data_IF_735018130833
#
_entry.id   IF_735018130833
#
_cell.length_a   1.000
_cell.length_b   1.000
_cell.length_c   1.000
_cell.angle_alpha   90.00
_cell.angle_beta   90.00
_cell.angle_gamma   90.00
#
_symmetry.space_group_name_H-M   'P 1'
#
loop_
_entity.id
_entity.type
_entity.pdbx_description
1 polymer ?
#
# COMPACT_ATOMS: atom_id res chain seq x y z
N UNK A 1 -20.75 -9.29 -47.62
CA UNK A 1 -20.44 -7.83 -47.02
C UNK A 1 -19.83 -8.02 -46.02
N UNK A 2 -18.53 -7.59 -46.66
CA UNK A 2 -16.77 -6.97 -45.52
C UNK A 2 -17.28 -6.40 -44.75
N UNK A 3 -17.53 -6.34 -43.66
CA UNK A 3 -17.80 -6.03 -41.85
C UNK A 3 -16.57 -5.03 -41.97
N UNK A 4 -16.70 -3.52 -42.31
CA UNK A 4 -15.74 -2.21 -42.15
C UNK A 4 -14.67 -2.58 -41.00
N UNK A 5 -13.26 -2.85 -40.74
CA UNK A 5 -12.75 -2.40 -39.36
C UNK A 5 -12.99 -0.64 -39.05
N UNK A 6 -12.87 -0.48 -37.55
CA UNK A 6 -12.18 0.47 -37.18
C UNK A 6 -11.36 1.05 -36.86
N UNK A 7 -10.95 1.75 -37.04
CA UNK A 7 -9.46 2.67 -36.87
C UNK A 7 -9.23 3.67 -35.69
N UNK A 8 -9.08 3.40 -34.42
CA UNK A 8 -8.51 4.31 -33.22
C UNK A 8 -6.99 4.51 -33.19
N UNK A 9 -7.08 5.87 -33.55
CA UNK A 9 -5.38 6.34 -33.33
C UNK A 9 -5.59 7.08 -32.14
N UNK A 10 -3.81 6.77 -31.76
CA UNK A 10 -3.52 7.89 -30.81
C UNK A 10 -2.09 8.24 -30.20
N UNK A 11 -1.82 8.83 -29.72
CA UNK A 11 0.03 9.28 -29.51
C UNK A 11 0.27 8.69 -28.46
N UNK A 12 1.51 7.82 -28.51
CA UNK A 12 2.17 7.16 -27.47
C UNK A 12 3.42 8.63 -26.80
N UNK A 13 3.00 8.80 -25.50
CA UNK A 13 4.09 9.43 -24.76
C UNK A 13 4.79 8.32 -24.01
N UNK A 14 6.29 9.08 -24.06
CA UNK A 14 7.09 8.12 -22.84
C UNK A 14 7.68 9.16 -21.45
N UNK A 15 7.28 8.27 -20.88
CA UNK A 15 7.28 8.53 -18.88
C UNK A 15 8.61 8.93 -19.10
N UNK A 16 9.23 9.96 -18.46
CA UNK A 16 11.09 10.10 -17.97
C UNK A 16 11.14 10.49 -16.80
N UNK A 17 11.96 9.94 -16.44
CA UNK A 17 12.25 9.78 -15.06
C UNK A 17 12.03 11.20 -14.13
N UNK A 18 11.87 10.85 -12.74
CA UNK A 18 11.37 12.46 -12.36
C UNK A 18 12.63 13.58 -12.03
N UNK A 19 13.57 13.22 -12.68
CA UNK A 19 14.93 14.25 -12.57
C UNK A 19 14.97 14.94 -13.73
N UNK A 20 13.79 14.92 -14.72
CA UNK A 20 13.56 15.62 -15.73
C UNK A 20 13.29 16.48 -16.04
N UNK A 21 13.20 17.45 -16.26
CA UNK A 21 12.80 18.74 -16.69
C UNK A 21 11.09 19.06 -17.85
N UNK A 22 11.24 17.73 -18.82
CA UNK A 22 10.62 17.21 -19.15
C UNK A 22 9.94 15.94 -18.83
N UNK A 23 8.79 15.65 -18.39
CA UNK A 23 8.37 14.21 -17.56
C UNK A 23 7.88 13.78 -18.80
N UNK A 24 6.93 14.09 -19.70
CA UNK A 24 6.43 13.19 -20.73
C UNK A 24 6.90 13.88 -22.68
N UNK A 25 7.01 12.98 -23.01
CA UNK A 25 7.75 13.19 -24.67
C UNK A 25 7.07 12.43 -25.40
N UNK A 26 6.56 12.86 -26.38
CA UNK A 26 6.06 11.90 -27.88
C UNK A 26 6.83 10.93 -28.44
N UNK A 27 6.46 9.90 -28.22
CA UNK A 27 7.37 9.16 -29.36
C UNK A 27 6.98 8.98 -30.44
N UNK A 28 5.33 8.12 -30.06
CA UNK A 28 4.68 8.01 -32.15
C UNK A 28 3.30 8.35 -31.74
N UNK A 29 2.42 7.93 -33.32
CA UNK A 29 1.33 7.43 -33.07
C UNK A 29 1.12 5.96 -33.14
N UNK A 30 0.03 5.38 -32.12
CA UNK A 30 0.03 4.18 -32.45
C UNK A 30 -1.50 3.52 -33.23
N UNK A 31 -1.68 2.84 -34.05
CA UNK A 31 -3.32 2.48 -34.51
C UNK A 31 -3.64 1.11 -33.94
N UNK A 32 -5.25 0.87 -33.38
CA UNK A 32 -5.83 0.37 -32.62
C UNK A 32 -7.32 -0.39 -33.98
N UNK A 33 -7.24 -1.49 -34.46
CA UNK A 33 -8.28 -1.66 -35.37
C UNK A 33 -9.05 -2.82 -34.74
N UNK A 34 -10.23 -2.80 -34.92
CA UNK A 34 -11.91 -3.62 -33.95
C UNK A 34 -12.91 -3.81 -35.25
N UNK A 35 -13.39 -4.82 -35.17
CA UNK A 35 -14.49 -4.61 -35.60
C UNK A 35 -15.65 -4.00 -35.06
N UNK A 36 -16.81 -3.58 -35.64
CA UNK A 36 -17.86 -3.25 -35.38
C UNK A 36 -18.57 -4.11 -34.09
N UNK A 37 -18.57 -5.25 -34.63
CA UNK A 37 -19.36 -6.23 -33.53
C UNK A 37 -18.77 -6.76 -32.39
N UNK A 38 -17.32 -6.30 -32.49
CA UNK A 38 -16.20 -6.77 -31.25
C UNK A 38 -16.63 -5.18 -30.16
N UNK A 39 -16.54 -6.33 -29.09
CA UNK A 39 -16.43 -4.78 -27.57
C UNK A 39 -15.05 -4.19 -27.65
N UNK A 40 -14.73 -3.65 -28.05
CA UNK A 40 -13.55 -2.28 -27.88
C UNK A 40 -13.17 -2.95 -26.72
N UNK A 41 -12.14 -2.97 -25.83
CA UNK A 41 -11.76 -2.22 -24.71
C UNK A 41 -10.38 -2.03 -24.59
N UNK A 42 -10.19 -0.87 -23.44
CA UNK A 42 -8.82 -0.04 -23.69
C UNK A 42 -7.75 -0.87 -23.33
N UNK A 43 -7.87 -2.26 -23.11
CA UNK A 43 -7.26 -3.15 -22.81
C UNK A 43 -5.87 -3.16 -24.32
N UNK A 44 -7.17 -3.18 -25.59
CA UNK A 44 -6.77 -3.57 -27.15
C UNK A 44 -5.59 -2.10 -27.24
N UNK A 45 -6.24 -0.71 -26.75
CA UNK A 45 -4.96 0.47 -27.08
C UNK A 45 -4.20 -0.05 -26.02
N UNK A 46 -3.87 -0.25 -24.91
CA UNK A 46 -2.18 -1.18 -24.22
C UNK A 46 -1.76 -1.64 -24.77
N UNK A 47 -2.22 -2.72 -25.54
CA UNK A 47 -1.54 -4.04 -26.85
C UNK A 47 -0.79 -3.15 -28.25
N UNK A 48 -2.00 -2.31 -28.64
CA UNK A 48 -1.42 -1.90 -30.03
C UNK A 48 -0.58 -1.10 -29.28
N UNK A 49 -0.22 -0.21 -28.43
CA UNK A 49 0.49 1.18 -27.95
C UNK A 49 1.73 0.43 -27.90
N UNK A 50 2.04 -0.77 -26.98
CA UNK A 50 2.84 -1.65 -27.04
C UNK A 50 3.74 -1.87 -28.26
N UNK A 51 2.61 -2.74 -29.13
CA UNK A 51 2.88 -3.24 -30.13
C UNK A 51 3.85 -2.33 -31.61
N UNK A 52 2.79 -1.41 -31.24
CA UNK A 52 4.12 0.19 -32.19
C UNK A 52 5.41 0.44 -31.55
N UNK A 53 5.71 0.50 -30.06
CA UNK A 53 6.56 0.90 -29.42
C UNK A 53 7.71 -0.20 -29.75
N UNK A 54 7.09 -2.20 -29.97
CA UNK A 54 8.18 -2.82 -30.21
C UNK A 54 8.69 -2.79 -31.71
N UNK A 55 7.87 -2.42 -32.43
CA UNK A 55 8.30 -2.40 -33.58
C UNK A 55 9.39 -1.50 -34.53
N UNK A 56 8.78 -0.16 -33.40
CA UNK A 56 10.00 1.39 -32.87
C UNK A 56 11.05 1.12 -32.24
N UNK A 57 11.36 0.22 -31.35
CA UNK A 57 12.27 -0.10 -30.73
C UNK A 57 13.68 0.44 -30.57
N UNK A 58 14.31 -0.31 -31.84
CA UNK A 58 15.50 0.12 -32.42
C UNK A 58 15.81 1.61 -33.15
N UNK A 59 14.67 2.16 -33.15
CA UNK A 59 14.53 3.83 -33.67
C UNK A 59 14.23 4.73 -32.42
N UNK A 60 13.67 4.15 -31.66
CA UNK A 60 13.39 4.94 -30.57
C UNK A 60 14.48 4.58 -29.11
N UNK A 61 15.61 3.91 -29.40
CA UNK A 61 16.75 3.80 -28.47
C UNK A 61 16.68 2.92 -27.74
N UNK A 62 15.02 2.18 -27.36
CA UNK A 62 14.43 1.30 -26.40
C UNK A 62 15.35 -0.03 -26.51
N UNK A 63 15.98 -0.58 -25.34
CA UNK A 63 15.98 -1.80 -25.80
C UNK A 63 15.78 -3.07 -26.04
N UNK A 64 15.14 -3.90 -26.50
CA UNK A 64 14.45 -4.94 -26.87
C UNK A 64 13.78 -5.92 -25.98
N UNK A 65 14.55 -6.14 -24.72
CA UNK A 65 14.47 -6.61 -23.72
C UNK A 65 13.83 -6.09 -22.46
N UNK A 66 13.40 -4.52 -22.61
CA UNK A 66 12.84 -3.73 -21.78
C UNK A 66 11.57 -3.95 -21.23
N UNK A 67 11.34 -3.90 -19.62
CA UNK A 67 9.92 -4.60 -19.36
C UNK A 67 8.83 -2.92 -19.64
N UNK A 68 7.80 -2.89 -20.21
CA UNK A 68 7.31 -1.89 -20.67
C UNK A 68 5.63 -1.73 -20.25
N UNK A 69 5.55 -1.08 -19.96
CA UNK A 69 3.93 -1.08 -18.54
C UNK A 69 3.62 0.49 -19.88
N UNK A 70 2.17 0.92 -20.41
CA UNK A 70 1.10 1.70 -21.14
C UNK A 70 0.31 2.17 -19.91
N UNK A 71 -0.06 3.10 -19.76
CA UNK A 71 -1.76 3.74 -19.19
C UNK A 71 -2.26 4.45 -20.06
N UNK A 72 -3.35 4.13 -20.12
CA UNK A 72 -4.26 5.02 -21.29
C UNK A 72 -5.29 6.02 -20.19
N UNK A 73 -4.75 7.13 -21.35
CA UNK A 73 -5.32 8.35 -20.31
C UNK A 73 -6.41 8.96 -21.43
N UNK A 74 -7.68 9.68 -20.89
CA UNK A 74 -8.76 10.49 -21.52
C UNK A 74 -8.43 11.77 -20.80
N UNK A 75 -7.58 12.87 -22.17
CA UNK A 75 -7.86 14.52 -21.78
C UNK A 75 -9.15 15.45 -21.89
N UNK A 76 -9.13 16.13 -21.09
CA UNK A 76 -10.30 17.09 -21.12
C UNK A 76 -10.15 17.69 -22.45
N UNK A 77 -9.18 18.05 -23.06
CA UNK A 77 -9.94 18.90 -24.51
C UNK A 77 -8.37 18.16 -25.83
N UNK A 78 -8.99 17.90 -26.43
CA UNK A 78 -8.73 17.03 -27.93
C UNK A 78 -7.30 18.02 -28.41
N UNK A 79 -6.43 16.72 -28.56
CA UNK A 79 -5.14 17.12 -28.89
C UNK A 79 -4.75 16.58 -30.70
N UNK A 80 -3.93 17.28 -31.25
CA UNK A 80 -3.52 16.61 -32.81
C UNK A 80 -3.43 15.31 -32.93
N UNK A 81 -3.77 14.61 -33.45
CA UNK A 81 -3.55 13.29 -34.41
C UNK A 81 -2.38 12.86 -34.87
N UNK A 82 -2.46 14.04 -35.89
CA UNK A 82 -1.52 13.84 -37.35
C UNK A 82 -0.59 15.14 -37.09
N UNK A 83 0.08 14.99 -37.78
CA UNK A 83 0.86 16.47 -38.18
C UNK A 83 2.54 15.64 -38.53
N UNK A 84 3.77 16.37 -38.28
CA UNK A 84 5.28 16.18 -38.53
C UNK A 84 5.67 15.89 -37.04
N UNK A 85 6.26 15.44 -36.66
CA UNK A 85 7.29 14.72 -35.59
C UNK A 85 7.33 15.81 -34.57
N UNK A 86 7.60 17.15 -35.62
CA UNK A 86 8.11 18.27 -34.84
C UNK A 86 6.54 18.84 -34.13
N UNK A 87 5.79 18.80 -35.05
CA UNK A 87 4.15 19.44 -34.64
C UNK A 87 3.68 18.79 -33.74
N UNK A 88 4.06 17.34 -33.77
CA UNK A 88 3.67 16.79 -32.58
C UNK A 88 4.28 16.92 -31.05
N UNK A 89 5.74 16.97 -31.27
CA UNK A 89 6.48 17.26 -30.08
C UNK A 89 6.05 18.38 -29.43
N UNK A 90 6.18 19.23 -30.28
CA UNK A 90 5.30 20.83 -29.46
C UNK A 90 4.28 20.91 -29.25
N UNK A 91 2.92 20.24 -29.60
CA UNK A 91 1.66 19.62 -29.05
C UNK A 91 1.61 18.99 -28.30
N UNK A 92 2.40 18.31 -28.03
CA UNK A 92 2.23 17.42 -26.28
C UNK A 92 3.59 18.09 -25.66
N UNK A 93 3.78 18.82 -25.65
CA UNK A 93 5.59 19.25 -24.97
C UNK A 93 4.38 20.23 -23.26
N UNK A 94 3.28 20.20 -23.38
CA UNK A 94 2.53 20.47 -22.33
C UNK A 94 1.93 19.82 -21.34
N UNK A 95 2.04 18.82 -21.69
CA UNK A 95 1.16 17.73 -20.96
C UNK A 95 2.40 17.32 -19.59
N UNK A 96 2.21 17.59 -18.88
CA UNK A 96 3.25 17.69 -17.75
C UNK A 96 3.09 16.99 -16.34
N UNK A 97 2.97 17.13 -15.44
CA UNK A 97 2.51 16.03 -13.76
C UNK A 97 1.04 16.91 -13.71
N UNK A 98 0.99 18.38 -13.75
CA UNK A 98 0.23 19.21 -13.15
C UNK A 98 -1.09 19.02 -14.42
N UNK A 99 -1.03 18.79 -15.45
CA UNK A 99 -1.69 18.87 -16.27
C UNK A 99 -2.33 17.42 -16.22
N UNK A 100 -1.26 16.57 -16.18
CA UNK A 100 -2.14 14.92 -16.12
C UNK A 100 -2.56 14.82 -14.47
N UNK A 101 -2.51 15.60 -13.67
CA UNK A 101 -2.88 15.36 -12.11
C UNK A 101 -4.61 16.14 -12.65
N UNK A 102 -4.92 17.30 -13.09
CA UNK A 102 -6.34 18.55 -13.34
C UNK A 102 -6.83 17.75 -14.15
N UNK A 103 -5.62 17.53 -15.56
CA UNK A 103 -7.10 17.61 -17.34
C UNK A 103 -6.79 16.53 -17.34
N UNK A 104 -6.64 15.21 -17.50
CA UNK A 104 -6.36 13.88 -17.71
C UNK A 104 -6.78 13.08 -16.67
N UNK A 105 -7.92 11.80 -17.30
CA UNK A 105 -8.68 11.20 -16.08
C UNK A 105 -8.04 9.53 -16.77
N UNK A 106 -7.69 8.84 -16.06
CA UNK A 106 -7.15 7.50 -16.14
C UNK A 106 -8.34 6.19 -16.77
N UNK A 107 -7.94 5.82 -18.05
CA UNK A 107 -8.81 4.70 -18.14
C UNK A 107 -8.69 3.11 -17.63
N UNK A 108 -9.37 2.48 -16.72
CA UNK A 108 -9.12 1.03 -16.86
C UNK A 108 -9.24 0.45 -17.64
N UNK A 109 -8.64 -0.69 -17.86
CA UNK A 109 -8.31 -1.69 -19.13
C UNK A 109 -9.90 -2.24 -19.70
N UNK A 110 -10.42 -2.80 -18.34
CA UNK A 110 -11.79 -3.02 -18.25
C UNK A 110 -12.87 -2.20 -19.33
N UNK A 111 -12.57 -0.93 -19.15
CA UNK A 111 -13.42 0.43 -19.84
C UNK A 111 -13.66 -0.16 -21.26
N UNK A 112 -14.68 -0.01 -21.67
CA UNK A 112 -15.55 0.16 -23.20
C UNK A 112 -14.73 1.76 -23.72
N UNK A 113 -14.15 1.49 -25.00
CA UNK A 113 -13.94 2.49 -26.13
C UNK A 113 -15.18 2.85 -26.35
N UNK A 114 -16.95 2.75 -26.27
CA UNK A 114 -17.74 3.40 -26.18
C UNK A 114 -17.95 4.53 -25.96
N UNK A 115 -17.91 5.65 -26.56
CA UNK A 115 -18.31 7.01 -26.17
C UNK A 115 -16.99 7.47 -25.95
N UNK A 116 -15.51 7.26 -25.78
CA UNK A 116 -14.39 7.14 -26.01
C UNK A 116 -13.94 8.10 -27.29
N UNK A 117 -13.40 9.16 -27.16
CA UNK A 117 -12.78 9.76 -28.85
C UNK A 117 -11.68 9.86 -29.21
N UNK A 118 -10.67 9.36 -29.95
CA UNK A 118 -9.65 9.40 -30.43
C UNK A 118 -8.89 10.66 -29.74
N UNK A 119 -9.22 11.34 -30.59
CA UNK A 119 -8.58 12.76 -30.20
C UNK A 119 -8.21 13.52 -28.65
N UNK A 120 -8.84 12.43 -28.11
CA UNK A 120 -8.88 12.84 -26.42
C UNK A 120 -8.06 12.07 -25.55
N UNK A 121 -7.47 10.92 -26.37
CA UNK A 121 -6.49 9.95 -25.52
C UNK A 121 -4.86 9.65 -25.30
N UNK A 122 -4.37 9.64 -24.81
CA UNK A 122 -2.98 9.26 -24.88
C UNK A 122 -2.84 8.38 -24.34
N UNK A 123 -1.68 7.33 -24.61
CA UNK A 123 -0.94 6.31 -23.98
C UNK A 123 0.33 6.61 -23.51
N UNK A 124 0.47 6.61 -22.37
CA UNK A 124 1.39 7.28 -21.38
C UNK A 124 2.38 5.82 -21.09
N UNK A 125 3.65 5.19 -22.33
CA UNK A 125 4.43 4.25 -21.93
C UNK A 125 5.21 4.50 -20.79
N UNK A 126 5.42 3.60 -19.52
CA UNK A 126 6.69 3.54 -19.01
C UNK A 126 7.55 2.38 -19.34
N UNK A 127 8.68 3.17 -19.41
CA UNK A 127 9.72 2.02 -19.87
C UNK A 127 10.37 1.79 -18.64
N UNK A 128 10.61 0.78 -17.50
CA UNK A 128 10.73 -0.47 -16.05
C UNK A 128 12.72 -0.86 -17.45
N UNK A 129 13.33 0.71 -16.77
CA UNK A 129 15.02 0.31 -16.51
C UNK A 129 14.57 -1.76 -16.39
N UNK A 130 15.30 -2.52 -16.73
CA UNK A 130 15.96 -3.71 -16.02
C UNK A 130 16.68 -2.87 -15.03
N UNK A 131 16.38 -2.78 -14.26
CA UNK A 131 17.38 -2.95 -12.97
C UNK A 131 17.93 -4.75 -12.62
N UNK A 132 19.24 -3.96 -13.29
CA UNK A 132 19.69 -5.98 -12.70
C UNK A 132 19.30 -5.66 -11.46
N UNK A 133 18.41 -6.56 -11.37
CA UNK A 133 17.62 -7.03 -9.85
C UNK A 133 18.67 -6.99 -8.72
N UNK A 134 18.80 -6.18 -7.96
CA UNK A 134 20.24 -6.48 -6.76
C UNK A 134 19.73 -7.72 -6.46
N UNK A 135 20.87 -8.32 -5.80
CA UNK A 135 20.79 -9.54 -4.94
C UNK A 135 19.72 -9.72 -3.70
N UNK A 136 19.37 -8.21 -3.31
CA UNK A 136 18.64 -7.73 -2.76
C UNK A 136 17.11 -7.88 -2.98
N UNK A 137 17.14 -7.37 -4.13
CA UNK A 137 15.44 -7.73 -4.85
C UNK A 137 15.19 -8.23 -5.00
N UNK A 138 15.68 -9.92 -5.63
CA UNK A 138 15.99 -10.97 -5.95
C UNK A 138 15.18 -11.73 -5.13
N UNK A 139 16.19 -11.70 -3.57
CA UNK A 139 15.54 -12.10 -2.14
C UNK A 139 14.26 -12.23 -1.80
N UNK A 140 13.79 -10.22 -2.37
CA UNK A 140 12.71 -10.04 -1.58
C UNK A 140 11.50 -10.72 -2.22
N UNK A 141 12.00 -10.83 -3.88
CA UNK A 141 10.86 -11.42 -4.53
C UNK A 141 10.54 -13.18 -4.08
N UNK A 142 11.68 -13.61 -3.73
CA UNK A 142 11.83 -14.96 -3.39
C UNK A 142 11.25 -15.27 -2.34
N UNK A 143 11.02 -14.25 -1.16
CA UNK A 143 10.47 -14.38 0.43
C UNK A 143 9.07 -14.00 0.10
N UNK A 144 8.36 -13.09 -0.79
CA UNK A 144 7.18 -12.70 -1.35
C UNK A 144 6.49 -13.91 -1.87
N UNK A 145 7.29 -14.61 -2.80
CA UNK A 145 6.54 -15.31 -3.60
C UNK A 145 6.37 -17.13 -2.50
N UNK A 146 7.71 -17.14 -1.66
CA UNK A 146 7.28 -17.97 -0.54
C UNK A 146 6.13 -17.52 0.63
N UNK A 147 5.94 -16.37 0.62
CA UNK A 147 5.23 -15.92 1.69
C UNK A 147 3.77 -16.00 1.41
N UNK A 148 3.39 -15.98 0.05
CA UNK A 148 2.14 -16.17 -0.47
C UNK A 148 1.79 -17.42 -0.52
N UNK A 149 2.41 -18.29 -0.19
CA UNK A 149 2.03 -19.87 -0.31
C UNK A 149 1.68 -20.33 1.14
N UNK A 150 1.85 -19.47 2.18
CA UNK A 150 1.41 -20.14 3.35
C UNK A 150 -0.29 -20.40 3.47
N UNK A 151 -0.17 -20.93 4.61
CA UNK A 151 -1.41 -21.19 5.03
C UNK A 151 -1.94 -20.59 5.67
N UNK A 152 -3.57 -20.17 5.76
CA UNK A 152 -4.00 -19.51 6.59
C UNK A 152 -3.80 -19.04 7.70
N UNK A 153 -3.41 -17.42 8.35
CA UNK A 153 -3.30 -17.67 9.83
C UNK A 153 -3.48 -18.47 10.85
N UNK A 154 -5.08 -18.93 10.48
CA UNK A 154 -5.31 -19.68 11.76
C UNK A 154 -5.12 -20.68 11.87
N UNK A 155 -4.54 -21.73 10.36
CA UNK A 155 -3.85 -22.52 10.63
C UNK A 155 -2.42 -22.48 11.00
N UNK A 156 -1.30 -21.69 10.54
CA UNK A 156 -0.07 -21.29 10.42
C UNK A 156 0.00 -21.15 12.26
N UNK A 157 -1.04 -20.48 12.67
CA UNK A 157 -0.68 -20.27 14.54
C UNK A 157 -0.98 -21.67 14.69
N UNK A 158 -1.11 -22.61 14.56
CA UNK A 158 -1.05 -23.83 15.16
C UNK A 158 0.75 -24.35 15.81
N UNK A 159 1.06 -24.70 16.74
CA UNK A 159 2.09 -24.94 17.10
C UNK A 159 2.77 -26.01 16.32
N UNK A 160 2.18 -26.99 15.37
CA UNK A 160 2.63 -27.83 14.55
C UNK A 160 3.39 -27.26 13.07
N UNK A 161 2.51 -25.97 12.68
CA UNK A 161 2.79 -25.64 12.17
C UNK A 161 3.67 -24.26 12.24
N UNK A 162 3.48 -23.86 13.35
CA UNK A 162 4.62 -22.88 13.49
C UNK A 162 6.37 -23.74 13.69
N UNK A 163 6.28 -24.64 13.89
CA UNK A 163 7.51 -25.24 13.82
C UNK A 163 7.88 -25.94 12.33
N UNK A 164 6.83 -25.60 11.79
CA UNK A 164 7.74 -26.02 10.46
C UNK A 164 7.76 -24.54 9.52
N UNK A 165 7.02 -23.84 9.91
CA UNK A 165 6.97 -22.24 9.25
C UNK A 165 8.48 -20.87 9.79
N UNK A 166 8.42 -21.80 11.01
CA UNK A 166 9.30 -20.39 11.82
C UNK A 166 10.86 -20.82 12.28
N UNK A 167 11.28 -21.44 11.16
CA UNK A 167 13.00 -21.38 11.24
C UNK A 167 13.60 -20.63 10.20
N UNK A 168 15.06 -21.36 10.14
CA UNK A 168 16.02 -20.07 9.52
C UNK A 168 16.68 -20.78 8.10
N UNK A 169 15.89 -22.08 7.82
CA UNK A 169 16.16 -22.65 6.87
C UNK A 169 14.25 -21.74 5.62
N UNK A 170 13.74 -21.25 6.64
CA UNK A 170 12.30 -21.00 5.58
C UNK A 170 12.26 -19.46 5.39
N UNK A 171 12.62 -19.10 3.76
CA UNK A 171 13.05 -18.13 3.16
C UNK A 171 12.05 -16.37 3.95
N UNK A 172 10.60 -17.49 4.02
CA UNK A 172 9.19 -16.06 4.01
C UNK A 172 9.10 -16.73 5.65
N UNK A 173 10.09 -16.74 6.49
CA UNK A 173 9.93 -16.87 8.36
C UNK A 173 9.63 -15.58 8.96
N UNK A 174 9.23 -14.78 9.69
CA UNK A 174 9.53 -14.14 10.62
C UNK A 174 10.16 -14.06 11.67
N UNK A 175 11.19 -12.81 11.25
CA UNK A 175 12.29 -12.95 12.06
C UNK A 175 11.50 -11.55 13.28
N UNK A 176 11.51 -12.51 14.45
CA UNK A 176 10.49 -11.89 15.66
C UNK A 176 11.23 -12.45 16.95
N UNK A 177 12.30 -13.12 17.29
CA UNK A 177 12.98 -13.31 18.44
C UNK A 177 12.65 -14.76 18.64
N UNK A 178 11.58 -15.50 17.39
CA UNK A 178 11.05 -17.14 18.36
C UNK A 178 10.93 -17.86 16.54
N UNK A 179 11.86 -18.28 17.15
CA UNK A 179 12.47 -18.99 17.98
C UNK A 179 13.89 -18.00 18.35
N UNK A 180 14.89 -18.33 18.92
CA UNK A 180 15.92 -16.72 19.04
C UNK A 180 16.85 -16.98 17.46
N UNK A 181 16.83 -18.18 16.80
CA UNK A 181 17.61 -18.16 16.00
C UNK A 181 16.88 -17.21 14.71
N UNK A 182 15.89 -16.77 14.75
CA UNK A 182 14.95 -16.13 14.23
C UNK A 182 15.00 -14.71 14.82
N UNK A 183 16.25 -14.32 15.35
CA UNK A 183 16.87 -12.93 15.83
C UNK A 183 17.04 -11.75 14.75
N UNK A 184 16.38 -10.88 14.74
CA UNK A 184 16.13 -9.65 13.34
C UNK A 184 17.50 -8.44 13.79
N UNK A 185 17.94 -7.62 13.96
CA UNK A 185 18.11 -6.09 13.59
C UNK A 185 17.16 -5.55 14.32
N UNK A 186 17.72 -4.54 14.73
CA UNK A 186 16.87 -4.01 15.55
C UNK A 186 15.89 -2.62 14.47
N UNK A 187 14.38 -2.82 15.10
CA UNK A 187 13.57 -2.36 13.63
C UNK A 187 13.95 -0.95 13.32
N UNK A 188 14.53 0.18 14.37
CA UNK A 188 14.42 1.32 14.52
C UNK A 188 15.70 1.72 12.83
N UNK A 189 16.37 0.57 12.94
CA UNK A 189 17.88 0.86 11.63
C UNK A 189 16.70 1.25 10.08
N UNK A 190 15.41 1.00 10.04
CA UNK A 190 14.80 0.70 8.70
C UNK A 190 13.99 1.96 8.82
N UNK A 191 12.79 2.41 9.83
CA UNK A 191 12.44 3.01 9.61
C UNK A 191 12.31 4.02 11.12
N UNK A 192 12.67 5.59 10.69
CA UNK A 192 12.54 6.44 12.23
C UNK A 192 11.81 6.31 12.76
N UNK A 193 10.48 6.09 12.42
CA UNK A 193 8.83 5.81 13.16
C UNK A 193 9.63 5.31 14.29
N UNK A 194 9.86 4.37 14.50
CA UNK A 194 9.97 3.12 14.98
C UNK A 194 10.48 3.84 16.57
N UNK A 195 11.54 4.50 15.96
CA UNK A 195 12.71 5.31 17.15
C UNK A 195 11.68 5.99 18.22
N UNK A 196 11.12 6.60 16.93
CA UNK A 196 10.08 7.68 17.66
C UNK A 196 9.00 7.20 18.23
N UNK A 197 8.04 6.24 17.98
CA UNK A 197 7.04 5.64 18.84
C UNK A 197 7.76 5.46 20.50
N UNK A 198 9.04 4.34 20.14
CA UNK A 198 9.38 4.00 21.16
C UNK A 198 9.85 5.44 22.47
N UNK A 199 10.61 6.22 22.08
CA UNK A 199 10.59 7.51 22.59
C UNK A 199 9.40 8.13 23.24
N UNK A 200 8.46 8.42 22.45
CA UNK A 200 7.02 8.76 22.70
C UNK A 200 6.28 7.84 23.65
N UNK A 201 7.03 6.68 23.03
CA UNK A 201 6.32 5.75 24.34
C UNK A 201 6.94 5.64 25.88
N UNK A 202 8.43 6.18 25.74
CA UNK A 202 9.36 6.03 27.30
C UNK A 202 9.21 7.83 27.75
N UNK A 203 9.09 8.54 27.14
CA UNK A 203 8.90 10.37 27.50
C UNK A 203 7.95 10.65 27.03
N UNK A 204 6.32 10.31 27.15
CA UNK A 204 5.21 10.55 26.82
C UNK A 204 5.05 12.47 26.92
N UNK A 205 4.32 13.01 26.07
CA UNK A 205 3.99 14.54 26.30
C UNK A 205 3.03 14.05 27.06
N UNK A 206 2.48 15.33 28.53
CA UNK A 206 1.41 15.12 28.55
C UNK A 206 0.30 15.54 27.74
N UNK A 207 -0.76 14.31 27.91
CA UNK A 207 -2.33 14.74 26.90
C UNK A 207 -2.72 16.48 27.31
N UNK A 208 -3.44 16.45 26.18
CA UNK A 208 -4.08 17.67 26.61
C UNK A 208 -5.43 16.96 27.19
N UNK A 209 -6.38 17.96 27.78
CA UNK A 209 -7.26 17.57 27.93
C UNK A 209 -8.66 16.95 27.49
N UNK A 210 -8.24 17.39 26.26
CA UNK A 210 -9.13 16.36 25.05
C UNK A 210 -8.75 14.74 24.89
N UNK A 211 -7.31 14.87 24.43
CA UNK A 211 -7.05 13.80 24.33
C UNK A 211 -7.43 12.73 25.46
N UNK A 212 -7.30 13.17 26.83
CA UNK A 212 -7.17 12.65 28.38
C UNK A 212 -8.89 11.70 27.93
N UNK A 213 -9.72 13.25 28.05
CA UNK A 213 -11.06 12.80 27.85
C UNK A 213 -11.46 11.72 26.71
N UNK A 214 -10.71 11.56 25.50
CA UNK A 214 -11.10 10.49 24.73
C UNK A 214 -10.49 8.84 25.17
N UNK A 215 -9.89 9.17 25.71
CA UNK A 215 -8.55 8.17 26.01
C UNK A 215 -9.73 7.44 27.47
N UNK A 216 -10.55 8.06 28.40
CA UNK A 216 -10.80 7.71 29.03
C UNK A 216 -12.71 7.09 28.68
N UNK A 217 -13.10 8.06 27.83
CA UNK A 217 -14.29 7.36 26.99
C UNK A 217 -13.90 5.90 26.54
N UNK A 218 -12.67 5.81 25.83
CA UNK A 218 -12.20 4.21 25.35
C UNK A 218 -12.21 3.44 26.69
N UNK A 219 -11.63 3.46 27.63
CA UNK A 219 -11.38 3.18 28.79
C UNK A 219 -12.66 2.42 29.23
N UNK A 220 -13.64 3.22 29.60
CA UNK A 220 -14.93 3.08 29.80
C UNK A 220 -15.77 2.29 29.01
N UNK A 221 -15.39 2.57 27.76
CA UNK A 221 -16.26 1.62 26.29
C UNK A 221 -15.69 0.56 26.61
N UNK A 222 -14.37 0.36 26.83
CA UNK A 222 -13.62 -0.87 26.44
C UNK A 222 -14.09 -1.99 28.04
N UNK A 223 -14.44 -1.78 29.07
CA UNK A 223 -14.67 -2.25 30.54
C UNK A 223 -16.15 -2.34 30.45
N UNK A 224 -17.20 -1.82 29.40
CA UNK A 224 -18.82 -2.48 29.58
C UNK A 224 -18.71 -3.52 29.11
N UNK A 225 -19.81 -4.49 29.67
CA UNK A 225 -20.13 -5.62 29.32
C UNK A 225 -21.61 -5.33 27.78
N UNK A 226 -21.10 -6.56 26.99
CA UNK A 226 -21.95 -5.90 25.44
C UNK A 226 -23.04 -7.25 25.32
N UNK A 227 -24.28 -7.07 24.60
CA UNK A 227 -25.25 -7.77 24.29
C UNK A 227 -24.16 -8.89 23.15
N UNK A 228 -23.68 -8.23 22.32
CA UNK A 228 -22.53 -8.61 21.19
C UNK A 228 -21.43 -8.28 20.63
N UNK A 229 -21.00 -8.71 20.16
CA UNK A 229 -19.53 -8.66 19.87
C UNK A 229 -19.52 -7.50 18.06
N UNK A 230 -20.55 -7.32 17.50
CA UNK A 230 -21.27 -5.99 16.59
C UNK A 230 -20.98 -4.74 17.29
N UNK A 231 -22.17 -4.62 18.47
CA UNK A 231 -22.19 -3.80 19.11
C UNK A 231 -20.88 -3.26 19.96
N UNK A 232 -19.91 -3.96 20.54
CA UNK A 232 -19.00 -3.90 21.02
C UNK A 232 -18.09 -3.15 19.70
N UNK A 233 -17.73 -3.97 18.98
CA UNK A 233 -16.59 -3.51 17.85
C UNK A 233 -17.40 -1.82 17.65
N UNK A 234 -18.77 -1.67 17.06
CA UNK A 234 -19.48 -0.41 16.96
C UNK A 234 -18.86 0.45 17.66
N UNK A 235 -18.76 0.46 18.85
CA UNK A 235 -18.82 1.57 19.68
C UNK A 235 -17.28 2.29 20.36
N UNK A 236 -16.50 0.85 20.16
CA UNK A 236 -15.00 1.21 20.45
C UNK A 236 -14.40 1.44 18.98
N UNK A 237 -15.14 1.27 18.25
CA UNK A 237 -14.17 2.04 16.70
C UNK A 237 -14.70 3.44 16.83
N UNK A 238 -15.79 3.56 16.67
CA UNK A 238 -15.92 5.37 17.22
C UNK A 238 -15.06 6.03 18.02
N UNK A 239 -14.99 5.16 19.03
CA UNK A 239 -13.94 6.03 20.18
C UNK A 239 -12.73 6.29 20.09
N UNK A 240 -11.77 5.17 19.13
CA UNK A 240 -10.54 4.94 18.68
C UNK A 240 -10.10 5.59 17.70
N UNK A 241 -11.18 5.56 16.67
CA UNK A 241 -10.69 6.33 15.47
C UNK A 241 -11.26 7.52 15.34
N UNK A 242 -11.89 8.15 16.54
CA UNK A 242 -11.88 9.38 16.90
C UNK A 242 -10.35 10.22 17.61
N UNK A 243 -10.04 9.12 18.75
CA UNK A 243 -8.52 9.67 18.94
C UNK A 243 -7.44 9.03 18.20
N UNK A 244 -7.15 8.67 17.29
CA UNK A 244 -6.22 7.79 16.77
C UNK A 244 -5.92 8.38 15.26
N UNK A 245 -7.12 7.96 14.61
CA UNK A 245 -7.07 8.02 13.48
C UNK A 245 -8.77 7.38 12.54
N UNK A 246 -9.12 8.14 11.85
CA UNK A 246 -10.12 7.35 11.12
C UNK A 246 -10.42 6.08 11.06
N UNK A 247 -9.52 5.53 10.37
CA UNK A 247 -9.21 4.28 9.27
C UNK A 247 -8.52 3.00 10.44
N UNK A 248 -8.63 3.42 11.76
CA UNK A 248 -7.83 2.66 12.59
C UNK A 248 -8.59 1.39 12.79
N UNK A 249 -10.14 1.36 13.08
CA UNK A 249 -11.14 0.30 13.49
C UNK A 249 -11.90 -0.27 11.80
N UNK A 250 -11.42 0.82 10.98
CA UNK A 250 -11.94 1.05 9.85
C UNK A 250 -12.31 -0.74 9.14
N UNK A 251 -13.43 -1.38 9.45
CA UNK A 251 -13.23 -2.71 8.20
C UNK A 251 -13.30 -2.46 6.67
N UNK A 252 -12.10 -2.53 6.33
CA UNK A 252 -11.61 -2.62 4.53
C UNK A 252 -11.42 -4.09 4.21
N UNK A 253 -12.37 -4.55 3.59
CA UNK A 253 -11.38 -5.89 3.08
C UNK A 253 -10.47 -5.86 2.14
N UNK A 254 -9.42 -6.25 2.21
CA UNK A 254 -8.64 -5.93 1.18
C UNK A 254 -8.14 -7.76 0.20
N UNK A 255 -8.43 -7.13 -1.08
CA UNK A 255 -8.77 -8.05 -2.03
C UNK A 255 -6.94 -7.98 -2.73
N UNK A 256 -6.53 -8.85 -2.89
CA UNK A 256 -5.38 -9.16 -3.97
C UNK A 256 -5.33 -10.26 -4.60
N UNK A 257 -4.41 -10.55 -5.93
CA UNK A 257 -4.61 -11.40 -6.88
C UNK A 257 -4.73 -13.28 -5.80
N UNK A 258 -3.78 -12.88 -5.13
CA UNK A 258 -3.34 -14.14 -4.01
C UNK A 258 -3.71 -14.22 -2.82
N UNK A 259 -4.61 -13.13 -2.38
CA UNK A 259 -5.39 -13.52 -1.20
C UNK A 259 -6.75 -12.67 -1.00
N UNK A 260 -7.46 -12.95 0.26
CA UNK A 260 -8.39 -11.89 0.73
C UNK A 260 -8.32 -11.81 2.04
N UNK A 261 -7.94 -10.59 2.51
CA UNK A 261 -7.95 -10.39 3.76
C UNK A 261 -9.08 -9.52 4.64
N UNK A 262 -9.16 -9.73 5.64
CA UNK A 262 -10.61 -8.95 6.75
C UNK A 262 -9.65 -8.42 7.80
N UNK A 263 -8.62 -7.42 8.23
CA UNK A 263 -8.01 -7.26 9.14
C UNK A 263 -9.34 -6.31 9.72
N UNK A 264 -9.08 -6.10 11.42
CA UNK A 264 -10.29 -5.52 12.16
C UNK A 264 -10.37 -3.83 11.78
N UNK A 265 -9.40 -3.30 11.15
CA UNK A 265 -8.75 -2.21 10.71
C UNK A 265 -7.29 -1.94 10.08
N UNK A 266 -7.87 -0.71 9.06
CA UNK A 266 -6.27 -0.54 7.99
C UNK A 266 -6.53 1.12 7.69
N UNK A 267 -5.12 1.48 8.60
CA UNK A 267 -4.66 2.91 8.13
C UNK A 267 -4.01 2.88 6.47
N UNK A 268 -4.31 3.49 5.29
CA UNK A 268 -3.50 3.32 4.00
C UNK A 268 -2.84 4.77 4.59
N UNK A 269 -1.15 4.27 4.10
CA UNK A 269 -0.52 5.63 4.18
C UNK A 269 -0.64 6.59 3.09
N UNK A 270 -1.26 5.97 1.61
CA UNK A 270 -1.31 6.78 0.61
C UNK A 270 -1.62 5.91 -0.68
N UNK A 271 -1.90 5.70 -2.19
CA UNK A 271 -1.96 5.66 -3.00
C UNK A 271 -0.71 5.76 -4.14
N UNK A 272 -0.41 4.83 -4.44
CA UNK A 272 0.89 4.84 -5.42
C UNK A 272 0.37 4.99 -6.83
N UNK A 273 1.27 5.26 -7.73
CA UNK A 273 0.96 5.72 -9.06
C UNK A 273 0.47 4.35 -10.02
N UNK A 274 0.63 3.36 -9.19
CA UNK A 274 0.24 2.14 -10.25
C UNK A 274 -1.22 2.02 -9.00
N UNK A 275 -1.59 2.54 -8.62
CA UNK A 275 -3.01 2.27 -7.53
C UNK A 275 -3.00 1.69 -6.46
N UNK A 276 -2.21 1.07 -5.86
CA UNK A 276 -1.62 0.37 -4.52
C UNK A 276 -1.77 1.20 -3.34
N UNK A 277 -2.66 0.69 -2.93
CA UNK A 277 -2.40 1.72 -1.44
C UNK A 277 -1.54 0.88 -0.15
N UNK A 278 -0.19 2.07 0.12
CA UNK A 278 0.44 1.23 0.80
C UNK A 278 -0.39 1.80 2.60
N UNK A 279 0.06 0.68 3.38
CA UNK A 279 -0.58 0.67 4.34
C UNK A 279 0.47 1.56 6.02
N UNK A 280 -0.03 2.22 6.10
CA UNK A 280 0.93 3.00 7.72
C UNK A 280 0.43 2.28 9.09
N UNK A 281 -0.81 1.75 9.33
CA UNK A 281 -1.09 0.81 10.24
C UNK A 281 -1.49 -0.03 10.05
N UNK A 282 -2.03 -1.51 10.90
CA UNK A 282 -3.00 -2.35 10.81
C UNK A 282 -3.29 -3.32 11.72
N UNK A 283 -4.82 -2.91 12.18
CA UNK A 283 -5.62 -3.54 13.43
C UNK A 283 -5.64 -5.33 13.07
N UNK A 284 -5.10 -5.80 14.15
CA UNK A 284 -5.47 -7.59 14.07
C UNK A 284 -5.89 -7.75 15.85
N UNK A 285 -7.48 -8.07 15.58
CA UNK A 285 -7.96 -8.14 16.71
C UNK A 285 -7.86 -9.73 17.53
N UNK A 286 -7.16 -10.56 16.74
CA UNK A 286 -6.70 -11.46 17.70
C UNK A 286 -5.63 -11.80 17.02
N UNK A 287 -3.88 -11.77 17.28
CA UNK A 287 -2.74 -11.30 17.27
C UNK A 287 -2.24 -12.64 16.51
N UNK A 288 -2.85 -12.40 15.33
CA UNK A 288 -2.02 -12.72 13.91
C UNK A 288 -1.58 -12.11 13.33
N UNK A 289 -0.17 -11.86 13.67
CA UNK A 289 0.82 -10.67 12.73
C UNK A 289 0.86 -10.88 11.50
N UNK A 290 0.38 -11.73 10.85
CA UNK A 290 0.84 -12.54 9.49
C UNK A 290 -0.33 -11.83 8.96
N UNK A 291 -1.27 -10.52 8.90
CA UNK A 291 -1.56 -9.99 8.16
C UNK A 291 -1.27 -9.07 7.04
N UNK A 292 -0.12 -8.68 7.93
CA UNK A 292 0.26 -7.00 7.52
C UNK A 292 1.79 -7.99 6.64
N UNK A 293 2.05 -9.03 6.65
CA UNK A 293 3.11 -9.88 6.03
C UNK A 293 2.26 -10.33 4.52
N UNK A 294 1.00 -10.78 4.89
CA UNK A 294 -0.04 -10.94 3.44
C UNK A 294 0.27 -10.06 2.80
N UNK A 295 -0.49 -8.58 3.05
CA UNK A 295 -0.55 -7.50 2.37
C UNK A 295 0.84 -7.35 1.30
N UNK A 296 1.93 -7.27 2.38
CA UNK A 296 3.43 -6.79 1.13
C UNK A 296 4.04 -8.22 0.74
N UNK A 297 3.43 -9.19 0.67
CA UNK A 297 4.15 -10.05 0.05
C UNK A 297 3.21 -10.13 -1.23
N UNK A 298 1.92 -9.41 -1.65
CA UNK A 298 1.12 -9.30 -2.86
C UNK A 298 2.28 -8.82 -3.48
N UNK A 299 1.69 -9.39 -5.32
CA UNK A 299 2.06 -9.45 -6.62
C UNK A 299 1.78 -7.57 -6.74
N UNK A 300 0.72 -7.38 -6.35
CA UNK A 300 -0.03 -5.98 -6.26
C UNK A 300 1.59 -4.62 -5.50
N UNK A 301 2.18 -5.17 -4.47
CA UNK A 301 2.73 -4.86 -3.52
C UNK A 301 4.39 -4.63 -3.94
N UNK A 302 4.61 -5.31 -5.37
CA UNK A 302 6.23 -5.49 -6.03
C UNK A 302 6.92 -4.12 -5.86
N UNK A 303 6.05 -3.15 -6.67
CA UNK A 303 6.80 -1.71 -6.80
C UNK A 303 7.16 -1.30 -5.44
N UNK A 304 6.59 -1.66 -4.83
CA UNK A 304 6.77 -1.02 -3.18
C UNK A 304 8.01 -1.23 -2.32
N UNK A 305 8.21 -3.08 -2.54
CA UNK A 305 8.87 -3.80 -2.09
C UNK A 305 10.73 -3.28 -3.16
N UNK A 306 10.43 -2.64 -3.77
CA UNK A 306 11.36 -2.65 -5.19
C UNK A 306 12.08 -0.67 -4.48
N UNK A 307 10.91 -0.18 -3.95
CA UNK A 307 11.26 1.52 -3.32
C UNK A 307 11.55 1.56 -1.99
N UNK A 308 10.89 0.57 -0.84
CA UNK A 308 10.98 0.88 0.41
C UNK A 308 10.64 -0.64 0.97
N UNK A 309 11.32 -0.62 2.62
CA UNK A 309 11.37 -1.39 3.63
C UNK A 309 9.81 -1.91 3.71
N UNK A 310 8.74 -1.21 3.55
CA UNK A 310 7.27 -1.48 3.45
C UNK A 310 7.16 -1.36 5.73
N UNK A 311 7.45 -0.07 6.08
CA UNK A 311 7.52 0.17 7.44
C UNK A 311 6.13 0.05 7.40
N UNK A 312 5.69 -0.80 8.75
CA UNK A 312 3.86 -0.61 9.40
C UNK A 312 3.98 -0.69 10.69
N UNK A 313 2.50 0.01 11.61
CA UNK A 313 2.30 -0.83 12.51
C UNK A 313 1.94 -1.77 12.63
N UNK A 314 1.48 -2.50 13.13
CA UNK A 314 0.97 -3.90 13.68
C UNK A 314 0.51 -3.76 15.20
N UNK A 315 -1.17 -3.44 15.41
CA UNK A 315 -1.82 -2.98 16.72
C UNK A 315 -2.38 -4.21 16.84
N UNK A 316 -1.83 -5.20 18.02
CA UNK A 316 -2.97 -6.09 18.52
C UNK A 316 -3.81 -5.77 19.94
N UNK A 317 -5.17 -6.53 19.78
CA UNK A 317 -5.73 -6.20 20.87
C UNK A 317 -6.54 -7.54 21.44
N UNK A 318 -4.89 -8.53 22.25
CA UNK A 318 -5.57 -9.63 22.86
C UNK A 318 -6.32 -9.20 24.01
N UNK A 319 -7.61 -9.75 24.09
CA UNK A 319 -8.26 -9.66 25.28
C UNK A 319 -8.22 -8.19 25.62
N UNK A 320 -8.33 -7.60 26.66
CA UNK A 320 -8.63 -6.83 27.60
C UNK A 320 -6.87 -6.03 27.38
N UNK A 321 -6.43 -5.75 26.50
CA UNK A 321 -4.95 -5.79 26.36
C UNK A 321 -4.22 -4.56 24.70
N UNK A 322 -3.87 -4.00 24.17
CA UNK A 322 -3.20 -3.14 24.10
C UNK A 322 -1.88 -3.82 23.35
N UNK A 323 -1.32 -4.46 22.32
CA UNK A 323 0.04 -4.34 22.02
C UNK A 323 0.28 -3.93 20.65
N UNK A 324 1.68 -2.81 20.72
CA UNK A 324 1.98 -2.56 19.18
C UNK A 324 3.11 -3.11 18.83
N UNK A 325 3.45 -3.47 17.63
CA UNK A 325 4.38 -4.29 16.80
C UNK A 325 4.89 -2.96 15.86
N UNK A 326 6.67 -3.06 15.39
CA UNK A 326 6.79 -2.62 13.93
C UNK A 326 7.25 -3.86 13.36
N UNK A 327 6.87 -3.77 12.00
CA UNK A 327 6.87 -4.54 10.63
C UNK A 327 7.62 -4.18 9.87
N UNK A 328 8.50 -4.54 9.12
CA UNK A 328 9.38 -4.23 8.07
C UNK A 328 9.42 -5.80 7.16
N UNK A 329 9.56 -5.31 5.72
CA UNK A 329 9.53 -6.25 4.59
C UNK A 329 11.18 -5.96 3.99
N UNK A 330 12.46 -6.30 4.79
CA UNK A 330 13.37 -6.03 4.08
C UNK A 330 13.66 -7.04 3.26
N UNK A 331 15.33 -7.76 3.26
CA UNK A 331 15.82 -8.57 3.22
C UNK A 331 15.27 -10.17 3.99
N UNK A 332 14.64 -9.92 4.74
CA UNK A 332 13.89 -10.88 5.91
C UNK A 332 12.25 -9.90 6.23
N UNK A 333 11.41 -10.64 6.52
CA UNK A 333 10.02 -10.42 7.14
C UNK A 333 10.47 -10.06 8.86
N UNK A 334 10.46 -9.10 8.89
CA UNK A 334 10.59 -8.77 10.81
C UNK A 334 9.60 -7.89 11.38
N UNK A 335 9.36 -8.64 12.78
CA UNK A 335 8.50 -7.92 13.06
C UNK A 335 9.07 -7.85 15.00
N UNK A 336 8.82 -6.80 15.47
CA UNK A 336 8.95 -6.33 16.77
C UNK A 336 8.30 -5.74 17.45
N UNK A 337 8.02 -6.02 18.86
CA UNK A 337 7.15 -5.70 20.30
C UNK A 337 7.75 -4.52 19.94
N UNK A 338 6.80 -3.43 19.92
CA UNK A 338 7.46 -1.71 20.07
C UNK A 338 6.45 -1.36 22.09
N UNK A 339 5.66 -2.20 22.23
CA UNK A 339 4.88 -2.19 23.84
C UNK A 339 4.87 -3.05 24.52
N UNK A 340 4.94 -3.49 25.82
CA UNK A 340 4.29 -4.16 26.58
C UNK A 340 2.82 -4.17 26.39
N UNK A 341 2.38 -5.47 27.47
CA UNK A 341 1.25 -5.32 27.06
C UNK A 341 -0.24 -4.25 28.07
N UNK A 342 -0.48 -3.04 27.19
CA UNK A 342 -1.54 -1.88 27.88
C UNK A 342 -2.46 -2.22 28.21
N UNK A 343 -2.88 -2.99 29.46
CA UNK A 343 -3.88 -3.24 29.65
C UNK A 343 -5.05 -1.95 29.58
N UNK A 344 -6.47 -2.38 28.77
CA UNK A 344 -7.51 -1.37 29.02
C UNK A 344 -8.75 -1.03 30.05
N UNK A 345 -8.42 -2.20 30.87
CA UNK A 345 -9.13 -2.60 32.00
C UNK A 345 -8.68 -1.57 33.72
N UNK A 346 -9.38 -1.05 33.97
CA UNK A 346 -8.27 -0.34 35.34
C UNK A 346 -8.10 -1.34 35.96
N UNK A 347 -7.03 -0.86 36.68
CA UNK A 347 -5.69 -1.25 37.67
C UNK A 347 -5.50 -1.08 38.71
N UNK A 348 -4.95 -1.94 40.41
CA UNK A 348 -4.54 -1.41 40.78
C UNK A 348 -3.13 -1.23 40.59
N UNK A 349 -2.45 0.00 40.85
CA UNK A 349 -1.31 0.50 40.61
C UNK A 349 -0.45 0.92 41.83
N UNK A 350 0.72 1.42 41.99
CA UNK A 350 1.22 1.85 42.73
C UNK A 350 1.88 3.59 42.74
N UNK A 351 0.95 3.89 41.87
CA UNK A 351 1.22 5.69 41.61
C UNK A 351 0.02 6.20 42.39
N UNK A 352 0.08 7.62 42.67
CA UNK A 352 -1.16 8.23 43.15
C UNK A 352 -1.93 8.39 42.44
N UNK A 353 -2.64 7.77 41.43
CA UNK A 353 -4.01 8.16 40.75
C UNK A 353 -4.77 6.86 41.03
N UNK A 354 -6.00 7.28 40.74
CA UNK A 354 -7.20 6.22 41.13
C UNK A 354 -7.16 5.20 39.17
N UNK A 355 -7.08 3.68 39.96
CA UNK A 355 -6.58 2.81 38.57
C UNK A 355 -7.40 3.43 37.62
N UNK A 356 -8.80 3.94 37.74
CA UNK A 356 -9.59 4.31 36.08
C UNK A 356 -8.85 5.53 35.27
N UNK A 357 -8.00 6.43 35.93
CA UNK A 357 -7.26 7.90 35.34
C UNK A 357 -5.93 7.17 35.37
N UNK A 358 -5.23 6.15 35.48
CA UNK A 358 -4.06 5.64 35.38
C UNK A 358 -4.29 5.07 33.67
N UNK A 359 -5.18 4.06 34.14
CA UNK A 359 -5.70 3.62 32.50
C UNK A 359 -5.56 4.60 31.58
N UNK A 360 -6.79 5.50 31.91
CA UNK A 360 -6.84 6.78 30.62
C UNK A 360 -5.66 7.62 30.85
N UNK A 361 -4.70 7.99 31.88
CA UNK A 361 -3.24 8.33 30.85
C UNK A 361 -2.28 7.43 30.08
N UNK A 362 -2.36 5.88 30.51
CA UNK A 362 -1.59 4.74 29.95
C UNK A 362 -1.99 4.99 28.14
N UNK A 363 -2.94 4.80 28.22
CA UNK A 363 -4.29 4.87 27.02
C UNK A 363 -4.14 6.18 25.98
N UNK A 364 -4.31 7.19 27.04
CA UNK A 364 -3.62 8.62 26.19
C UNK A 364 -2.27 8.90 25.17
N UNK A 365 -1.55 8.34 26.26
CA UNK A 365 -0.26 8.32 25.65
C UNK A 365 -0.02 7.39 24.63
N UNK A 366 -0.65 6.13 24.72
CA UNK A 366 -0.81 5.02 23.19
C UNK A 366 -1.37 5.88 21.90
N UNK A 367 -2.18 6.38 22.60
CA UNK A 367 -3.22 6.85 21.50
C UNK A 367 -2.49 8.06 20.47
N UNK A 368 -1.62 9.32 21.52
CA UNK A 368 -1.02 10.30 20.88
C UNK A 368 0.52 9.63 19.94
N UNK A 369 1.01 8.79 20.70
CA UNK A 369 1.89 8.02 20.48
C UNK A 369 1.54 7.70 18.61
N UNK A 370 0.53 6.73 18.67
CA UNK A 370 0.39 5.79 17.60
C UNK A 370 -0.45 7.26 16.13
N UNK A 371 -1.30 7.93 17.04
CA UNK A 371 -2.10 9.34 15.85
C UNK A 371 -0.41 9.42 15.09
N UNK A 372 0.71 10.38 16.20
CA UNK A 372 1.66 11.00 15.10
C UNK A 372 2.72 10.31 14.62
N UNK A 373 2.76 8.83 14.86
CA UNK A 373 3.60 7.54 14.06
C UNK A 373 2.80 7.12 12.82
N UNK A 374 1.57 7.15 12.87
CA UNK A 374 0.94 7.17 11.93
C UNK A 374 1.13 8.06 10.92
N UNK A 375 0.76 9.13 10.93
CA UNK A 375 0.79 10.24 10.47
C UNK A 375 2.13 10.70 9.67
N UNK A 376 3.11 10.11 10.25
CA UNK A 376 5.02 10.39 9.82
C UNK A 376 5.05 9.27 8.70
N UNK A 377 3.96 8.07 8.88
CA UNK A 377 4.13 6.63 7.77
C UNK A 377 3.42 7.29 6.69
N UNK A 378 1.88 7.78 6.99
CA UNK A 378 1.35 8.85 5.69
C UNK A 378 2.35 9.43 4.81
N UNK A 379 2.98 10.37 5.38
CA UNK A 379 3.95 11.51 4.82
C UNK A 379 4.88 11.15 4.12
N UNK A 380 5.61 9.92 4.77
CA UNK A 380 7.06 8.91 3.91
C UNK A 380 6.70 8.20 2.78
N UNK A 381 5.70 8.26 1.73
CA UNK A 381 5.92 7.25 0.32
C UNK A 381 5.61 7.98 -0.32
#
# INVERSE_FOLDING_TARGET
MAEGFRTFTFPVLLALPSSSDEKYRFLLSAYFEYAPSERAKVSGLEEAALAAVRLSARRLKIASDSTMSVGIYQLCEPRPLEGSLKDMKNAYSIINEDYMEKKATYLSHLRSLNGVKSDNVIAVLTVMHEVNQSEAQIRREGIAAAAQKRESPSTGASLTQRTLTQNDGRADAVYNYRPAELTPPPITIYHPVFAKFLQLMAEPPDPTHEELGRAHEFVCLASAYYRDEAERVGKLSRSINAAVHDGILGTHPLSYTSSKLAPGGVVFSGKTPSGFLTIAAILVLEAKAEIGEAVYSSDEARHIREASCCPALIIGMPGPNIIVSGAVFADKIITQTLTDYISVIPRPNRNNRSPFDDAGYRIAHLFCALKECINNLEVGF
#
